data_IF_075396119348
#
_entry.id   IF_075396119348
#
_cell.length_a   1.000
_cell.length_b   1.000
_cell.length_c   1.000
_cell.angle_alpha   90.00
_cell.angle_beta   90.00
_cell.angle_gamma   90.00
#
_symmetry.space_group_name_H-M   'P 1'
#
loop_
_entity.id
_entity.type
_entity.pdbx_description
1 polymer ?
#
# COMPACT_ATOMS: atom_id res chain seq x y z
N UNK A 1 -40.21 -18.80 0.80
CA UNK A 1 -39.90 -17.03 0.56
C UNK A 1 -40.10 -16.46 1.09
N UNK A 2 -40.84 -16.05 2.54
CA UNK A 2 -40.81 -14.93 2.99
C UNK A 2 -39.82 -15.74 4.59
N UNK A 3 -39.36 -16.08 4.94
CA UNK A 3 -38.71 -17.05 5.95
C UNK A 3 -37.12 -16.92 5.31
N UNK A 4 -37.09 -17.23 4.24
CA UNK A 4 -35.49 -17.61 3.23
C UNK A 4 -35.07 -15.89 3.62
N UNK A 5 -36.07 -14.96 2.90
CA UNK A 5 -35.68 -13.62 2.83
C UNK A 5 -35.87 -12.87 4.27
N UNK A 6 -36.53 -13.41 5.28
CA UNK A 6 -35.49 -12.65 6.67
C UNK A 6 -34.79 -13.84 6.96
N UNK A 7 -34.43 -15.12 6.54
CA UNK A 7 -32.72 -15.34 7.17
C UNK A 7 -31.96 -14.83 6.43
N UNK A 8 -32.13 -14.50 5.48
CA UNK A 8 -30.59 -13.67 4.19
C UNK A 8 -30.53 -11.75 4.83
N UNK A 9 -31.73 -11.43 5.02
CA UNK A 9 -31.56 -10.23 5.75
C UNK A 9 -30.86 -10.12 7.39
N UNK A 10 -31.72 -11.19 7.89
CA UNK A 10 -30.53 -11.00 9.26
C UNK A 10 -28.92 -11.63 9.22
N UNK A 11 -29.01 -12.59 8.04
CA UNK A 11 -27.38 -13.01 8.11
C UNK A 11 -26.65 -11.81 7.19
N UNK A 12 -27.38 -11.17 6.31
CA UNK A 12 -26.97 -9.36 6.21
C UNK A 12 -26.73 -8.51 7.29
N UNK A 13 -27.90 -8.46 8.07
CA UNK A 13 -27.10 -7.64 9.32
C UNK A 13 -26.77 -8.14 9.86
N UNK A 14 -26.46 -9.03 10.62
CA UNK A 14 -25.64 -10.03 11.46
C UNK A 14 -23.93 -9.66 11.16
N UNK A 15 -24.03 -9.73 9.49
CA UNK A 15 -22.83 -9.39 8.88
C UNK A 15 -21.82 -8.06 9.14
N UNK A 16 -23.46 -7.29 8.42
CA UNK A 16 -23.03 -5.86 8.42
C UNK A 16 -22.79 -5.50 10.31
N UNK A 17 -23.19 -5.84 10.88
CA UNK A 17 -23.35 -5.44 12.72
C UNK A 17 -21.20 -6.03 12.73
N UNK A 18 -21.32 -7.13 12.44
CA UNK A 18 -19.74 -7.68 12.70
C UNK A 18 -18.96 -7.03 12.28
N UNK A 19 -19.14 -6.62 11.02
CA UNK A 19 -18.22 -5.68 9.96
C UNK A 19 -17.83 -4.83 10.70
N UNK A 20 -18.67 -3.99 11.24
CA UNK A 20 -18.55 -2.43 11.85
C UNK A 20 -18.11 -2.78 13.16
N UNK A 21 -17.69 -3.47 14.10
CA UNK A 21 -17.12 -3.84 15.61
C UNK A 21 -16.04 -4.89 15.69
N UNK A 22 -16.45 -5.96 15.33
CA UNK A 22 -15.58 -7.14 15.39
C UNK A 22 -14.35 -6.88 14.22
N UNK A 23 -14.78 -6.86 12.89
CA UNK A 23 -13.81 -6.34 11.88
C UNK A 23 -12.74 -5.69 12.11
N UNK A 24 -13.36 -4.08 12.08
CA UNK A 24 -12.22 -3.09 12.75
C UNK A 24 -11.82 -2.95 13.24
N UNK A 25 -11.70 -4.15 14.58
CA UNK A 25 -10.69 -3.95 15.71
C UNK A 25 -9.57 -5.19 15.13
N UNK A 26 -9.82 -6.12 14.01
CA UNK A 26 -9.21 -6.88 14.24
C UNK A 26 -8.27 -6.54 13.16
N UNK A 27 -8.80 -5.29 12.04
CA UNK A 27 -8.05 -4.30 11.05
C UNK A 27 -6.86 -3.72 11.91
N UNK A 28 -7.33 -2.75 13.48
CA UNK A 28 -6.76 -2.48 13.43
C UNK A 28 -5.85 -2.88 14.11
N UNK A 29 -5.46 -4.53 14.75
CA UNK A 29 -4.73 -5.06 14.90
C UNK A 29 -3.25 -5.28 14.31
N UNK A 30 -4.06 -5.59 13.07
CA UNK A 30 -2.99 -6.22 11.90
C UNK A 30 -2.37 -4.76 11.52
N UNK A 31 -3.09 -3.56 11.37
CA UNK A 31 -2.37 -2.86 11.15
C UNK A 31 -1.44 -1.97 12.60
N UNK A 32 -1.53 -2.27 13.22
CA UNK A 32 -0.49 -2.19 14.79
C UNK A 32 0.82 -3.04 14.21
N UNK A 33 0.36 -3.98 14.29
CA UNK A 33 1.53 -5.05 14.21
C UNK A 33 2.20 -5.04 12.93
N UNK A 34 1.83 -4.66 11.94
CA UNK A 34 2.48 -4.26 10.74
C UNK A 34 3.55 -3.01 10.71
N UNK A 35 2.86 -1.82 11.40
CA UNK A 35 3.09 -0.87 11.42
C UNK A 35 4.28 -0.89 12.87
N UNK A 36 4.40 -2.09 13.75
CA UNK A 36 5.34 -2.10 14.50
C UNK A 36 6.35 -3.16 13.83
N UNK A 37 6.38 -4.14 12.78
CA UNK A 37 7.19 -4.64 11.97
C UNK A 37 8.41 -3.03 10.85
N UNK A 38 7.28 -2.26 10.83
CA UNK A 38 8.07 -1.21 9.74
C UNK A 38 8.56 0.14 10.93
N UNK A 39 8.09 0.14 12.33
CA UNK A 39 9.11 0.99 12.94
C UNK A 39 10.11 0.79 12.87
N UNK A 40 10.71 -1.30 13.06
CA UNK A 40 12.25 -1.58 12.94
C UNK A 40 12.98 -0.86 11.88
N UNK A 41 12.05 -1.10 10.81
CA UNK A 41 13.34 -0.28 9.62
C UNK A 41 13.13 0.78 9.15
N UNK A 42 12.62 1.74 9.88
CA UNK A 42 12.02 3.27 9.37
C UNK A 42 13.00 3.96 10.54
N UNK A 43 14.09 5.07 10.36
CA UNK A 43 14.71 5.85 11.66
C UNK A 43 13.54 6.94 11.66
N UNK A 44 12.79 6.47 12.48
CA UNK A 44 11.88 7.57 13.29
C UNK A 44 12.54 8.00 14.46
N UNK A 45 12.37 9.48 14.27
CA UNK A 45 13.04 10.49 15.55
C UNK A 45 12.04 9.43 16.92
N UNK A 46 13.33 9.48 17.93
CA UNK A 46 12.60 9.10 19.00
C UNK A 46 11.74 10.41 19.77
N UNK A 47 10.98 9.49 21.05
CA UNK A 47 9.93 10.61 21.87
C UNK A 47 10.75 11.54 22.65
N UNK A 48 10.73 12.81 21.68
CA UNK A 48 11.15 14.02 22.21
C UNK A 48 12.52 14.80 21.57
N UNK A 49 12.78 14.29 19.91
CA UNK A 49 13.40 15.55 18.92
C UNK A 49 11.94 16.01 18.18
N UNK A 50 12.62 17.52 17.99
CA UNK A 50 11.78 17.93 17.21
C UNK A 50 11.74 17.85 15.84
N UNK A 51 10.67 17.56 14.94
CA UNK A 51 11.23 16.75 13.80
C UNK A 51 11.89 18.05 12.89
N UNK A 52 13.21 17.85 13.25
CA UNK A 52 13.69 18.67 11.72
C UNK A 52 13.36 17.87 10.40
N UNK A 53 13.08 18.16 9.50
CA UNK A 53 12.26 17.66 8.13
C UNK A 53 13.43 16.47 7.82
N UNK A 54 13.37 15.36 7.93
CA UNK A 54 14.11 14.31 7.68
C UNK A 54 15.02 14.31 6.29
N UNK A 55 13.79 15.25 5.32
CA UNK A 55 14.28 15.41 3.69
C UNK A 55 15.34 16.91 3.49
N UNK A 56 15.39 17.77 4.69
CA UNK A 56 15.75 18.87 4.33
C UNK A 56 17.32 18.94 3.49
N UNK A 57 17.84 18.02 3.33
CA UNK A 57 18.78 17.60 2.44
C UNK A 57 19.04 17.30 1.30
N UNK A 58 17.88 16.65 1.11
CA UNK A 58 17.87 15.66 -0.58
C UNK A 58 17.63 17.04 -2.01
N UNK A 59 17.21 18.29 -1.63
CA UNK A 59 17.29 19.22 -2.97
C UNK A 59 18.57 19.30 -3.91
N UNK A 60 19.56 19.00 -3.09
CA UNK A 60 20.43 18.52 -3.86
C UNK A 60 20.74 17.20 -4.79
N UNK A 61 20.35 16.65 -4.22
CA UNK A 61 20.60 14.89 -5.07
C UNK A 61 19.17 14.29 -5.75
N UNK A 62 18.21 14.86 -5.40
CA UNK A 62 16.57 14.55 -6.26
C UNK A 62 16.12 15.56 -6.22
N UNK A 63 14.95 16.49 -7.56
CA UNK A 63 13.96 17.07 -7.60
C UNK A 63 13.19 17.18 -6.63
N UNK A 64 13.08 18.47 -6.22
CA UNK A 64 11.92 18.23 -4.97
C UNK A 64 10.46 18.04 -5.17
N UNK A 65 9.98 18.71 -6.52
CA UNK A 65 8.56 18.45 -6.95
C UNK A 65 8.25 16.53 -6.75
N UNK A 66 10.04 16.22 -6.98
CA UNK A 66 9.78 14.50 -7.57
C UNK A 66 9.72 13.87 -5.97
N UNK A 67 10.27 14.23 -5.23
CA UNK A 67 10.40 13.70 -3.49
C UNK A 67 9.02 13.83 -2.71
N UNK A 68 8.38 15.62 -3.08
CA UNK A 68 7.12 15.57 -2.61
C UNK A 68 6.25 14.83 -3.19
N UNK A 69 6.16 14.40 -4.58
CA UNK A 69 5.22 13.53 -4.79
C UNK A 69 5.41 11.90 -4.95
N UNK A 70 6.65 11.33 -4.26
CA UNK A 70 6.98 10.51 -4.05
C UNK A 70 6.19 10.03 -2.42
N UNK A 71 6.43 11.25 -1.80
CA UNK A 71 5.65 11.11 -0.69
C UNK A 71 4.51 11.06 -0.39
N UNK A 72 3.82 11.85 -1.46
CA UNK A 72 1.93 11.77 -1.09
C UNK A 72 1.48 10.13 -1.84
N UNK A 73 2.71 10.10 -2.95
CA UNK A 73 2.14 8.29 -3.25
C UNK A 73 2.34 7.13 -2.28
N UNK A 74 3.73 7.73 -1.21
CA UNK A 74 3.93 6.52 -0.40
C UNK A 74 2.57 6.68 0.99
N UNK A 75 2.11 8.05 0.92
CA UNK A 75 1.04 8.01 2.44
C UNK A 75 -0.16 7.56 1.54
N UNK A 76 -0.60 8.02 0.12
CA UNK A 76 -1.58 7.12 -0.42
C UNK A 76 -1.29 6.17 -0.47
N UNK A 77 -0.35 4.86 -0.94
CA UNK A 77 -0.09 3.60 -1.04
C UNK A 77 -0.46 3.05 0.71
N UNK A 78 0.16 3.71 1.52
CA UNK A 78 0.19 3.00 2.75
C UNK A 78 -1.39 3.26 3.37
N UNK A 79 -2.36 3.97 2.84
CA UNK A 79 -3.66 3.99 3.10
C UNK A 79 -4.36 2.75 2.10
N UNK A 80 -4.02 2.60 0.96
CA UNK A 80 -4.52 1.41 0.37
C UNK A 80 -3.95 -0.09 1.33
N UNK A 81 -3.41 -0.41 1.41
CA UNK A 81 -2.68 -1.25 2.31
C UNK A 81 -3.49 -1.67 3.60
N UNK A 82 -3.83 -0.29 4.43
CA UNK A 82 -4.46 -0.14 5.33
C UNK A 82 -5.66 -0.49 5.15
N UNK A 83 -6.70 -0.15 4.17
CA UNK A 83 -7.68 -0.88 3.24
C UNK A 83 -7.81 -2.81 3.24
N UNK A 84 -6.61 -2.92 2.47
CA UNK A 84 -6.69 -4.53 1.95
C UNK A 84 -6.90 -5.11 3.82
N UNK A 85 -6.41 -4.46 4.92
CA UNK A 85 -6.75 -5.31 5.97
C UNK A 85 -8.76 -5.64 6.64
N UNK A 86 -9.02 -5.01 6.10
CA UNK A 86 -10.53 -5.09 6.21
C UNK A 86 -10.79 -5.77 4.93
N UNK A 87 -10.37 -5.55 3.93
CA UNK A 87 -10.47 -6.49 2.37
C UNK A 87 -10.22 -7.71 3.09
N UNK A 88 -9.20 -8.31 3.47
CA UNK A 88 -8.67 -9.43 3.46
C UNK A 88 -9.71 -10.13 4.69
N UNK A 89 -10.36 -9.29 5.61
CA UNK A 89 -10.98 -10.17 6.50
C UNK A 89 -12.47 -10.04 6.51
N UNK A 90 -12.89 -9.41 5.30
CA UNK A 90 -14.15 -9.65 4.41
C UNK A 90 -13.80 -11.06 3.55
N UNK A 91 -13.02 -11.13 2.55
CA UNK A 91 -12.71 -12.69 2.09
C UNK A 91 -12.58 -13.73 2.71
N UNK A 92 -11.85 -13.50 3.57
CA UNK A 92 -11.83 -14.81 4.50
C UNK A 92 -12.65 -15.14 5.57
N UNK A 93 -13.86 -14.40 5.54
CA UNK A 93 -15.57 -14.60 6.27
C UNK A 93 -16.22 -15.59 5.15
N UNK A 94 -15.85 -14.44 3.99
CA UNK A 94 -16.92 -14.85 2.44
C UNK A 94 -16.15 -16.53 2.58
N UNK A 95 -14.86 -17.39 2.56
CA UNK A 95 -14.82 -17.89 2.28
C UNK A 95 -14.92 -19.05 3.40
N UNK A 96 -15.34 -18.55 4.35
CA UNK A 96 -16.09 -19.56 5.75
C UNK A 96 -17.17 -19.56 6.13
N UNK A 97 -18.05 -18.59 5.15
CA UNK A 97 -19.50 -19.26 5.25
C UNK A 97 -20.46 -19.27 4.14
N UNK A 98 -21.24 -19.76 3.91
CA UNK A 98 -21.98 -20.25 2.24
C UNK A 98 -21.82 -19.19 1.28
N UNK A 99 -21.21 -19.07 0.74
CA UNK A 99 -20.90 -18.38 -0.80
C UNK A 99 -21.13 -16.93 -0.83
N UNK A 100 -22.44 -16.03 -0.73
CA UNK A 100 -22.90 -15.47 -1.48
C UNK A 100 -23.48 -13.95 -1.01
N UNK A 101 -22.78 -13.92 0.22
CA UNK A 101 -24.35 -12.82 1.19
C UNK A 101 -22.66 -11.51 1.60
N UNK A 102 -21.61 -12.01 1.43
CA UNK A 102 -20.33 -10.97 1.83
C UNK A 102 -19.99 -10.04 0.41
N UNK A 103 -20.21 -9.22 0.80
CA UNK A 103 -19.48 -8.02 -0.07
C UNK A 103 -17.76 -7.75 0.15
N UNK A 104 -16.87 -7.75 -0.26
CA UNK A 104 -15.75 -8.07 -0.34
C UNK A 104 -15.26 -6.64 -0.41
N UNK A 105 -15.16 -5.79 -2.02
CA UNK A 105 -15.44 -4.76 -2.31
C UNK A 105 -13.90 -4.47 -2.38
N UNK A 106 -13.39 -4.94 -2.88
CA UNK A 106 -11.48 -4.97 -3.38
C UNK A 106 -11.15 -4.34 -4.64
N UNK A 107 -11.85 -3.80 -5.61
CA UNK A 107 -11.68 -3.90 -6.92
C UNK A 107 -10.91 -2.02 -6.68
N UNK A 108 -12.02 -1.21 -5.98
CA UNK A 108 -11.69 -0.03 -5.93
C UNK A 108 -10.35 0.23 -5.36
N UNK A 109 -9.22 -0.52 -3.91
CA UNK A 109 -8.18 -0.06 -3.44
C UNK A 109 -7.52 -0.85 -4.30
N UNK A 110 -7.82 -2.01 -4.96
CA UNK A 110 -6.68 -2.58 -6.16
C UNK A 110 -6.16 -1.37 -7.27
N UNK A 111 -7.35 -1.15 -8.02
CA UNK A 111 -7.07 0.13 -9.12
C UNK A 111 -6.68 1.45 -8.56
N UNK A 112 -6.71 1.68 -7.17
CA UNK A 112 -6.06 3.29 -6.82
C UNK A 112 -4.92 2.74 -6.37
N UNK A 113 -4.34 1.55 -5.70
CA UNK A 113 -3.02 1.16 -5.67
C UNK A 113 -1.90 0.58 -6.91
N UNK A 114 -2.52 0.32 -8.04
CA UNK A 114 -2.26 0.53 -9.41
C UNK A 114 -1.77 2.02 -10.04
N UNK A 115 -3.04 2.83 -9.89
CA UNK A 115 -2.64 3.82 -10.12
C UNK A 115 -1.62 4.68 -9.69
N UNK A 116 -1.35 4.52 -8.78
CA UNK A 116 -0.32 5.11 -7.62
C UNK A 116 1.19 4.78 -8.22
N UNK A 117 1.39 3.36 -8.27
CA UNK A 117 2.50 2.54 -8.59
C UNK A 117 2.57 3.34 -9.93
N UNK A 118 1.57 3.21 -10.89
CA UNK A 118 2.12 4.22 -12.19
C UNK A 118 2.28 5.57 -12.70
N UNK A 119 1.41 6.31 -12.02
CA UNK A 119 1.62 7.41 -11.46
C UNK A 119 3.13 7.78 -11.34
N UNK A 120 3.75 6.80 -10.21
CA UNK A 120 5.05 6.93 -9.97
C UNK A 120 6.20 6.64 -10.91
N UNK A 121 5.88 5.32 -11.35
CA UNK A 121 6.66 5.52 -13.01
C UNK A 121 6.76 6.40 -13.81
N UNK A 122 5.47 6.45 -14.00
CA UNK A 122 5.57 8.11 -14.87
C UNK A 122 6.16 9.54 -14.22
N UNK A 123 6.09 9.35 -13.15
CA UNK A 123 7.32 10.90 -12.47
C UNK A 123 8.65 10.41 -12.69
N UNK A 124 9.35 9.04 -12.77
CA UNK A 124 10.14 8.23 -13.36
C UNK A 124 10.70 8.60 -14.51
N UNK A 125 9.55 8.78 -15.34
CA UNK A 125 9.94 8.57 -16.76
C UNK A 125 10.01 9.98 -17.49
N UNK A 126 9.58 10.95 -16.81
CA UNK A 126 9.42 12.24 -17.19
C UNK A 126 10.93 13.08 -16.39
N UNK A 127 11.60 12.03 -15.74
CA UNK A 127 13.40 12.77 -15.02
C UNK A 127 14.16 12.95 -15.87
N UNK A 128 14.97 13.67 -16.05
CA UNK A 128 16.06 13.85 -16.84
C UNK A 128 17.09 12.54 -16.65
N UNK A 129 17.70 12.29 -17.67
CA UNK A 129 18.29 11.09 -18.24
C UNK A 129 19.41 10.70 -17.27
N UNK A 130 19.94 11.84 -16.57
CA UNK A 130 21.54 11.96 -16.20
C UNK A 130 20.93 12.09 -14.57
N UNK A 131 19.95 12.36 -13.73
CA UNK A 131 19.21 12.66 -13.21
C UNK A 131 18.53 11.02 -12.47
N UNK A 132 17.79 10.38 -13.61
CA UNK A 132 17.67 9.26 -13.57
C UNK A 132 18.20 7.91 -13.34
N UNK A 133 19.75 8.07 -14.11
CA UNK A 133 21.27 7.05 -13.57
C UNK A 133 21.36 7.48 -12.11
N UNK A 134 21.56 8.62 -11.81
CA UNK A 134 21.98 8.90 -10.74
C UNK A 134 21.07 8.62 -9.32
N UNK A 135 19.89 8.58 -9.46
CA UNK A 135 18.69 7.62 -8.61
C UNK A 135 18.71 6.08 -8.65
N UNK A 136 18.79 6.05 -9.82
CA UNK A 136 19.08 4.79 -10.01
C UNK A 136 20.22 4.01 -9.49
N UNK A 137 21.44 4.43 -9.23
CA UNK A 137 22.39 4.57 -8.79
C UNK A 137 22.33 4.42 -7.32
N UNK A 138 21.34 4.94 -6.29
CA UNK A 138 20.92 5.26 -5.10
C UNK A 138 20.09 4.21 -5.04
N UNK A 139 19.39 2.99 -5.62
CA UNK A 139 18.30 1.93 -5.79
C UNK A 139 16.94 2.34 -6.03
N UNK A 140 16.73 3.26 -6.43
CA UNK A 140 15.39 3.39 -7.35
C UNK A 140 14.57 2.32 -7.67
N UNK A 141 13.25 1.97 -7.00
CA UNK A 141 13.05 0.90 -6.90
C UNK A 141 11.79 0.42 -8.80
N UNK A 142 12.44 1.26 -9.93
CA UNK A 142 11.76 0.97 -11.15
C UNK A 142 11.49 -0.30 -11.20
N UNK A 143 12.60 -1.51 -11.35
CA UNK A 143 12.38 -2.52 -12.08
C UNK A 143 11.07 -3.60 -11.11
N UNK A 144 11.60 -3.25 -10.02
CA UNK A 144 10.45 -3.84 -8.49
C UNK A 144 9.73 -3.53 -8.76
N UNK A 145 8.99 -2.12 -8.70
CA UNK A 145 7.48 -1.64 -8.48
C UNK A 145 6.96 -2.21 -10.36
N UNK A 146 7.47 -2.15 -11.07
CA UNK A 146 7.26 -2.85 -12.68
C UNK A 146 6.90 -3.95 -12.41
N UNK A 147 7.34 -4.91 -12.01
CA UNK A 147 7.31 -6.39 -11.85
C UNK A 147 6.12 -5.84 -10.62
N UNK A 148 6.15 -6.05 -9.80
CA UNK A 148 4.45 -6.12 -8.94
C UNK A 148 3.21 -5.48 -9.57
N UNK A 149 3.46 -4.26 -10.35
CA UNK A 149 2.71 -4.03 -11.26
C UNK A 149 1.89 -5.30 -12.38
N UNK A 150 2.81 -5.40 -12.95
CA UNK A 150 2.38 -6.44 -13.71
C UNK A 150 1.93 -7.76 -13.36
N UNK A 151 2.66 -8.59 -12.14
CA UNK A 151 1.92 -9.54 -11.51
C UNK A 151 0.21 -9.26 -11.33
N UNK A 152 0.21 -7.50 -10.42
CA UNK A 152 -1.05 -7.09 -9.91
C UNK A 152 -2.11 -7.53 -11.07
N UNK A 153 -1.73 -7.15 -12.14
CA UNK A 153 -2.58 -6.77 -13.94
C UNK A 153 -2.43 -8.32 -14.12
N UNK A 154 -1.98 -9.00 -14.04
CA UNK A 154 -2.34 -10.83 -14.14
C UNK A 154 -3.49 -11.64 -12.94
N UNK A 155 -2.88 -11.07 -11.85
CA UNK A 155 -3.79 -11.88 -10.81
C UNK A 155 -5.37 -10.97 -11.03
N UNK A 156 -5.41 -9.71 -11.69
CA UNK A 156 -6.95 -9.28 -11.62
C UNK A 156 -7.91 -9.92 -13.07
N UNK A 157 -6.70 -11.38 -13.88
CA UNK A 157 -7.31 -11.65 -14.68
C UNK A 157 -7.97 -13.33 -14.14
N UNK A 158 -7.46 -13.54 -12.78
CA UNK A 158 -8.05 -14.64 -12.46
C UNK A 158 -9.60 -14.45 -12.53
N UNK A 159 -10.27 -15.52 -11.83
CA UNK A 159 -11.26 -15.59 -11.49
C UNK A 159 -11.85 -15.11 -10.19
N UNK A 160 -12.47 -14.90 -9.87
CA UNK A 160 -13.05 -14.58 -7.81
C UNK A 160 -11.45 -13.59 -7.55
N UNK A 161 -10.84 -12.80 -8.10
CA UNK A 161 -9.66 -12.05 -8.01
C UNK A 161 -10.17 -10.81 -6.86
N UNK A 162 -11.41 -10.48 -6.81
CA UNK A 162 -12.13 -9.23 -6.42
C UNK A 162 -12.07 -10.07 -5.07
N UNK A 163 -12.42 -11.26 -4.51
CA UNK A 163 -12.97 -12.10 -3.54
C UNK A 163 -12.30 -13.16 -2.92
N UNK A 164 -10.89 -13.51 -3.67
CA UNK A 164 -10.62 -14.74 -3.07
C UNK A 164 -9.28 -14.03 -2.27
N UNK A 165 -9.39 -14.27 -0.65
CA UNK A 165 -8.24 -13.96 0.26
C UNK A 165 -6.81 -14.31 -0.24
N UNK A 166 -6.73 -15.47 -0.66
CA UNK A 166 -5.34 -15.57 -1.28
C UNK A 166 -4.46 -14.96 -2.40
N UNK A 167 -5.28 -14.07 -3.05
CA UNK A 167 -5.26 -13.48 -4.54
C UNK A 167 -5.23 -11.66 -3.93
N UNK A 168 -6.02 -11.36 -3.12
CA UNK A 168 -6.32 -10.23 -2.28
C UNK A 168 -4.95 -10.33 -1.62
N UNK A 169 -4.24 -11.28 -0.79
CA UNK A 169 -3.24 -11.42 0.08
C UNK A 169 -2.10 -10.80 -0.58
N UNK A 170 -1.85 -11.81 -1.57
CA UNK A 170 -0.70 -11.40 -2.70
C UNK A 170 -0.72 -10.08 -3.46
N UNK A 171 -1.70 -9.54 -3.46
CA UNK A 171 -1.69 -7.97 -3.88
C UNK A 171 -1.50 -7.24 -2.68
N UNK A 172 -2.13 -7.33 -1.21
CA UNK A 172 -1.52 -6.69 -0.20
C UNK A 172 -0.08 -6.75 -0.06
N UNK A 173 0.17 -7.46 0.04
CA UNK A 173 2.12 -7.95 0.32
C UNK A 173 2.34 -7.26 -0.87
N UNK A 174 1.86 -7.43 -2.42
CA UNK A 174 3.11 -6.52 -3.13
C UNK A 174 2.70 -5.03 -2.76
N UNK A 175 1.43 -4.32 -2.44
CA UNK A 175 1.69 -2.99 -2.02
C UNK A 175 2.63 -2.47 -0.38
N UNK A 176 2.46 -3.61 0.13
CA UNK A 176 3.25 -3.10 0.98
C UNK A 176 4.75 -3.08 0.98
N UNK A 177 5.25 -3.93 0.07
CA UNK A 177 6.78 -4.27 -0.59
C UNK A 177 7.12 -2.91 -0.80
N UNK A 178 6.04 -2.86 -1.89
CA UNK A 178 6.25 -0.72 -2.55
C UNK A 178 6.21 0.03 -1.78
N UNK A 179 5.44 -0.11 -1.15
CA UNK A 179 5.89 1.11 0.27
C UNK A 179 7.36 0.53 1.04
N UNK A 180 7.69 -0.18 1.15
CA UNK A 180 8.98 -0.34 1.99
C UNK A 180 10.10 -0.56 1.15
N UNK A 181 10.02 -0.71 -0.50
CA UNK A 181 10.90 0.42 -1.37
C UNK A 181 11.15 1.43 -1.43
N UNK A 182 10.18 2.55 -1.66
CA UNK A 182 9.58 3.56 -1.63
C UNK A 182 10.17 4.22 -0.44
N UNK A 183 9.55 4.03 1.10
CA UNK A 183 10.68 4.03 2.25
C UNK A 183 12.48 3.88 2.32
N UNK A 184 12.73 3.31 1.81
CA UNK A 184 14.34 2.67 1.77
C UNK A 184 14.98 3.72 0.64
N UNK A 185 14.39 3.69 -0.39
CA UNK A 185 14.92 4.81 -1.80
C UNK A 185 14.83 5.85 -1.12
N UNK A 186 13.65 6.54 -0.28
CA UNK A 186 13.77 7.69 0.12
C UNK A 186 14.53 8.24 1.47
N UNK A 187 15.03 7.39 2.50
CA UNK A 187 16.43 6.59 3.47
C UNK A 187 17.72 6.98 2.95
N UNK A 188 17.50 6.05 1.49
CA UNK A 188 18.85 6.47 0.68
C UNK A 188 19.08 7.94 0.10
N UNK A 189 17.94 8.59 -0.29
CA UNK A 189 18.72 9.86 -0.66
C UNK A 189 18.88 10.75 0.66
N UNK A 190 18.43 10.45 1.69
CA UNK A 190 18.66 11.51 2.63
C UNK A 190 20.08 11.07 3.35
N UNK A 191 20.59 9.49 2.90
CA UNK A 191 21.91 9.48 3.60
C UNK A 191 23.14 9.82 2.33
N UNK A 192 22.92 10.03 1.55
CA UNK A 192 23.11 10.47 -0.08
C UNK A 192 24.22 11.79 0.35
N UNK A 193 25.69 11.79 0.00
CA UNK A 193 26.56 13.33 0.56
C UNK A 193 26.10 14.58 -0.94
N UNK A 194 25.07 15.32 0.18
CA UNK A 194 25.19 16.51 -1.13
C UNK A 194 26.12 16.78 -1.79
N UNK A 195 26.13 17.28 -2.68
CA UNK A 195 27.23 17.91 -3.85
C UNK A 195 28.30 18.92 -2.40
N UNK A 196 29.11 18.61 -2.10
CA UNK A 196 30.25 19.24 -1.46
C UNK A 196 30.65 20.70 -2.46
N UNK A 197 29.80 21.26 -3.53
CA UNK A 197 30.11 22.45 -4.22
C UNK A 197 28.80 22.66 -4.46
N UNK A 198 28.23 23.32 -3.03
CA UNK A 198 27.07 24.38 -3.20
C UNK A 198 27.34 25.76 -2.92
#
# INVERSE_FOLDING_TARGET
MLLEITLLVAAGLGNLAWDVTGRRISARARRRERRARRSDSLPLPGPGEQPADPLAGVAGVAPEAFVDKTRVILEELDRVVDHFDLILLRAEAGESLVGDIVYVGAEGPRERGRELIEGWLAEVAELPAAQRERLDALGMPVASLEAMLAGERERCLWPHAGSSSKLLEATARDFERAVMLLVGFLGALVRAPGSPYR
#
